data_IF_199958096098
#
_entry.id   IF_199958096098
#
_cell.length_a   1.000
_cell.length_b   1.000
_cell.length_c   1.000
_cell.angle_alpha   90.00
_cell.angle_beta   90.00
_cell.angle_gamma   90.00
#
_symmetry.space_group_name_H-M   'P 1'
#
loop_
_entity.id
_entity.type
_entity.pdbx_description
1 polymer ?
#
# COMPACT_ATOMS: atom_id res chain seq x y z
N UNK A 1 18.90 22.67 12.15
CA UNK A 1 17.51 21.54 11.37
C UNK A 1 18.19 20.17 11.08
N UNK A 2 19.55 20.07 10.53
CA UNK A 2 20.40 19.01 10.61
C UNK A 2 20.36 18.51 12.02
N UNK A 3 20.96 19.22 12.77
CA UNK A 3 21.43 18.31 14.07
C UNK A 3 19.87 18.04 14.84
N UNK A 4 18.81 19.00 14.44
CA UNK A 4 17.44 18.57 15.06
C UNK A 4 16.78 17.31 13.96
N UNK A 5 17.05 17.21 13.12
CA UNK A 5 16.33 15.58 12.77
C UNK A 5 17.67 14.39 13.03
N UNK A 6 18.64 15.06 13.53
CA UNK A 6 19.46 13.46 13.85
C UNK A 6 18.68 13.56 15.36
N UNK A 7 18.85 14.93 16.32
CA UNK A 7 18.27 14.32 17.62
C UNK A 7 16.71 13.33 17.46
N UNK A 8 15.88 14.19 16.38
CA UNK A 8 14.53 13.86 15.94
C UNK A 8 14.31 11.90 16.13
N UNK A 9 15.29 11.63 15.32
CA UNK A 9 15.48 10.32 14.75
C UNK A 9 16.50 9.68 16.26
N UNK A 10 17.43 10.03 16.64
CA UNK A 10 17.56 9.66 18.32
C UNK A 10 16.76 9.59 19.08
N UNK A 11 15.60 10.14 19.15
CA UNK A 11 14.99 10.56 20.25
C UNK A 11 13.32 9.72 19.96
N UNK A 12 12.95 9.18 18.42
CA UNK A 12 11.77 8.49 18.02
C UNK A 12 11.18 7.15 19.05
N UNK A 13 12.27 6.33 19.46
CA UNK A 13 12.35 5.19 20.21
C UNK A 13 11.56 5.88 21.48
N UNK A 14 11.69 6.55 21.87
CA UNK A 14 11.65 7.16 23.44
C UNK A 14 9.90 8.00 23.05
N UNK A 15 10.04 8.89 22.11
CA UNK A 15 8.87 9.63 21.70
C UNK A 15 7.33 8.43 21.67
N UNK A 16 8.00 7.41 20.80
CA UNK A 16 6.97 5.89 20.40
C UNK A 16 6.62 5.60 21.36
N UNK A 17 7.47 4.88 22.62
CA UNK A 17 6.92 3.97 24.18
C UNK A 17 6.41 5.37 24.90
N UNK A 18 6.30 6.25 25.05
CA UNK A 18 5.91 7.62 26.27
C UNK A 18 4.67 7.50 25.21
N UNK A 19 4.38 7.62 23.98
CA UNK A 19 3.04 7.60 23.35
C UNK A 19 2.13 6.74 23.66
N UNK A 20 2.53 5.38 23.39
CA UNK A 20 2.00 4.07 24.28
C UNK A 20 2.26 3.62 25.83
N UNK A 21 3.09 4.11 26.13
CA UNK A 21 2.31 4.36 27.60
C UNK A 21 1.62 5.10 27.86
N UNK A 22 1.30 6.22 27.60
CA UNK A 22 -0.31 7.12 27.53
C UNK A 22 -1.10 6.59 27.42
N UNK A 23 -1.52 6.17 26.26
CA UNK A 23 -2.21 5.11 25.46
C UNK A 23 -3.04 3.96 26.33
N UNK A 24 -1.75 3.36 26.70
CA UNK A 24 -2.25 2.33 28.16
C UNK A 24 -2.92 2.92 29.32
N UNK A 25 -2.29 4.01 29.67
CA UNK A 25 -2.91 4.75 30.76
C UNK A 25 -4.51 4.96 30.26
N UNK A 26 -4.54 5.88 29.27
CA UNK A 26 -5.72 7.18 29.18
C UNK A 26 -7.17 5.84 28.39
N UNK A 27 -6.38 4.40 27.87
CA UNK A 27 -7.33 3.99 27.21
C UNK A 27 -7.26 1.78 27.68
N UNK A 28 -6.88 1.76 28.89
CA UNK A 28 -6.63 0.39 29.84
C UNK A 28 -8.04 -0.43 28.81
N UNK A 29 -9.03 -0.25 28.31
CA UNK A 29 -9.94 -1.48 27.92
C UNK A 29 -9.76 -1.53 26.37
N UNK A 30 -8.88 -1.00 25.64
CA UNK A 30 -8.66 -1.06 24.39
C UNK A 30 -6.86 -1.53 24.69
N UNK A 31 -7.00 -2.83 24.67
CA UNK A 31 -6.10 -3.43 24.66
C UNK A 31 -5.47 -4.50 23.20
N UNK A 32 -6.47 -4.53 22.29
CA UNK A 32 -6.04 -4.24 21.02
C UNK A 32 -5.07 -3.58 20.36
N UNK A 33 -3.78 -4.04 20.51
CA UNK A 33 -2.14 -3.43 19.09
C UNK A 33 -1.83 -2.67 19.66
N UNK A 34 -1.00 -2.42 21.12
CA UNK A 34 0.05 -1.98 21.30
C UNK A 34 1.37 -1.44 20.30
N UNK A 35 1.13 -3.11 19.71
CA UNK A 35 2.36 -3.22 18.53
C UNK A 35 1.82 -2.23 17.13
N UNK A 36 0.50 -2.02 16.88
CA UNK A 36 -0.03 -1.34 16.03
C UNK A 36 0.23 -0.04 15.85
N UNK A 37 -0.03 0.60 17.01
CA UNK A 37 0.41 2.08 17.90
C UNK A 37 1.70 2.18 17.88
N UNK A 38 2.84 1.36 18.38
CA UNK A 38 4.26 1.74 17.63
C UNK A 38 4.32 1.94 16.41
N UNK A 39 3.79 0.52 15.26
CA UNK A 39 3.91 0.64 14.23
C UNK A 39 3.27 2.30 13.00
N UNK A 40 2.17 2.60 13.69
CA UNK A 40 1.36 3.93 12.70
C UNK A 40 2.30 5.12 13.76
N UNK A 41 2.74 5.29 14.70
CA UNK A 41 3.63 6.05 15.41
C UNK A 41 5.02 6.20 14.35
N UNK A 42 5.71 4.85 14.23
CA UNK A 42 6.98 5.13 13.78
C UNK A 42 6.46 5.55 12.04
N UNK A 43 5.83 5.00 11.39
CA UNK A 43 5.29 5.34 10.37
C UNK A 43 5.09 7.12 9.95
N UNK A 44 4.08 7.59 10.95
CA UNK A 44 3.81 9.59 10.54
C UNK A 44 5.24 10.04 11.65
N UNK A 45 5.79 9.14 12.05
CA UNK A 45 7.27 10.09 12.23
C UNK A 45 8.31 9.83 11.30
N UNK A 46 8.12 8.93 10.38
CA UNK A 46 9.11 8.97 9.62
C UNK A 46 8.66 9.70 8.31
N UNK A 47 7.04 9.77 8.35
CA UNK A 47 6.96 10.73 7.24
C UNK A 47 7.18 12.19 7.68
N UNK A 48 7.01 12.49 8.93
CA UNK A 48 7.07 14.00 9.44
C UNK A 48 7.92 14.01 9.31
N UNK A 49 9.19 13.81 10.02
CA UNK A 49 10.69 13.76 9.42
C UNK A 49 11.21 13.91 8.10
N UNK A 50 10.66 13.57 7.03
CA UNK A 50 10.86 13.27 5.97
C UNK A 50 10.49 14.90 5.39
N UNK A 51 9.01 15.08 6.00
CA UNK A 51 8.72 16.66 5.60
C UNK A 51 9.32 17.66 6.26
N UNK A 52 10.01 17.83 7.31
CA UNK A 52 10.78 18.41 7.99
C UNK A 52 12.12 18.62 7.38
N UNK A 53 12.78 17.60 6.89
CA UNK A 53 13.89 17.42 6.05
C UNK A 53 13.64 18.42 4.61
N UNK A 54 12.69 18.06 4.11
CA UNK A 54 12.74 18.46 2.59
C UNK A 54 11.89 20.08 2.75
N UNK A 55 11.19 20.64 3.93
CA UNK A 55 10.32 21.41 3.86
C UNK A 55 9.66 21.26 2.97
N UNK A 56 8.43 20.21 3.09
CA UNK A 56 7.19 19.82 2.38
C UNK A 56 6.28 19.19 3.49
N UNK A 57 4.93 18.78 3.04
CA UNK A 57 4.25 18.38 3.58
C UNK A 57 3.64 17.24 3.17
N UNK A 58 3.99 16.92 2.26
CA UNK A 58 3.18 15.84 1.52
C UNK A 58 3.19 14.37 1.86
N UNK A 59 4.59 13.71 2.65
CA UNK A 59 4.42 12.80 2.92
C UNK A 59 3.31 12.53 4.23
N UNK A 60 2.76 13.01 4.93
CA UNK A 60 2.13 13.93 6.41
C UNK A 60 0.91 13.67 5.82
N UNK A 61 0.68 14.20 4.83
CA UNK A 61 -0.96 14.57 4.19
C UNK A 61 -1.27 13.35 3.89
N UNK A 62 -0.27 12.47 3.59
CA UNK A 62 -0.71 11.42 3.06
C UNK A 62 -1.19 10.18 3.71
N UNK A 63 0.45 9.97 4.82
CA UNK A 63 -0.37 9.13 5.98
C UNK A 63 -1.48 9.56 5.88
N UNK A 64 -1.52 10.74 6.65
CA UNK A 64 -3.03 11.04 7.41
C UNK A 64 -4.44 10.49 6.49
N UNK A 65 -4.22 10.57 5.17
CA UNK A 65 -5.09 10.19 4.62
C UNK A 65 -5.30 8.48 4.36
N UNK A 66 -4.12 8.20 4.34
CA UNK A 66 -4.60 6.35 4.77
C UNK A 66 -5.28 6.28 5.73
N UNK A 67 -4.82 6.74 7.30
CA UNK A 67 -4.70 6.48 8.41
C UNK A 67 -6.54 7.18 8.06
N UNK A 68 -7.12 7.71 7.63
CA UNK A 68 -8.31 8.35 7.74
C UNK A 68 -9.08 7.22 6.86
N UNK A 69 -8.73 6.78 5.71
CA UNK A 69 -9.29 5.71 5.04
C UNK A 69 -9.79 4.50 5.78
N UNK A 70 -8.32 4.09 6.70
CA UNK A 70 -8.63 2.71 7.44
C UNK A 70 -9.52 2.78 8.25
N UNK A 71 -9.71 3.85 9.52
CA UNK A 71 -10.35 4.28 10.57
C UNK A 71 -12.03 4.63 10.18
N UNK A 72 -12.12 5.34 9.17
CA UNK A 72 -13.34 5.51 8.29
C UNK A 72 -14.42 5.14 8.90
N UNK A 73 -14.36 3.80 9.53
CA UNK A 73 -15.87 3.37 10.64
C UNK A 73 -15.90 3.32 11.72
N UNK A 74 -14.87 4.01 12.67
CA UNK A 74 -14.89 3.64 13.94
C UNK A 74 -14.27 5.30 14.23
N UNK A 75 -15.51 6.00 14.54
CA UNK A 75 -15.56 7.37 14.90
C UNK A 75 -14.40 7.17 16.69
N UNK A 76 -14.59 6.44 17.31
CA UNK A 76 -14.50 5.98 18.87
C UNK A 76 -12.53 5.85 18.35
N UNK A 77 -12.35 5.87 17.54
CA UNK A 77 -10.91 5.28 17.39
C UNK A 77 -9.87 7.14 17.21
N UNK A 78 -11.04 7.33 16.31
CA UNK A 78 -10.10 9.01 15.62
C UNK A 78 -9.72 9.94 17.16
N UNK A 79 -10.54 10.04 18.18
CA UNK A 79 -10.34 10.15 19.44
C UNK A 79 -8.92 9.80 20.34
N UNK A 80 -9.00 8.93 20.14
CA UNK A 80 -7.55 8.13 20.37
C UNK A 80 -6.02 8.52 20.04
N UNK A 81 -6.46 8.54 18.76
CA UNK A 81 -5.21 9.20 17.34
C UNK A 81 -5.43 10.82 18.27
N UNK A 82 -6.01 11.37 17.88
CA UNK A 82 -6.13 12.89 17.89
C UNK A 82 -4.98 12.86 19.35
N UNK A 83 -5.42 12.06 20.53
CA UNK A 83 -5.16 12.64 22.01
C UNK A 83 -3.26 12.05 21.72
N UNK A 84 -3.26 10.64 20.99
CA UNK A 84 -1.89 10.20 21.26
C UNK A 84 -0.63 11.25 19.67
N UNK A 85 -1.29 11.37 18.73
CA UNK A 85 -0.88 12.61 18.07
C UNK A 85 -0.67 14.18 19.15
N UNK A 86 -1.60 14.55 19.96
CA UNK A 86 -1.04 15.72 20.57
C UNK A 86 -0.08 15.04 21.79
N UNK A 87 -0.06 14.20 22.44
CA UNK A 87 0.73 13.73 23.05
C UNK A 87 2.53 14.06 22.68
N UNK A 88 2.33 12.87 21.51
CA UNK A 88 4.02 13.18 20.46
C UNK A 88 4.39 14.44 20.29
N UNK A 89 3.31 15.17 20.38
CA UNK A 89 3.91 17.06 19.71
C UNK A 89 4.18 17.57 21.46
N UNK A 90 3.32 16.87 22.49
CA UNK A 90 3.71 17.75 23.50
C UNK A 90 5.04 17.20 24.48
N UNK A 91 5.38 16.03 23.88
CA UNK A 91 6.34 15.21 24.15
C UNK A 91 8.11 16.61 23.13
N UNK A 92 7.51 16.75 21.94
CA UNK A 92 8.33 16.87 20.98
C UNK A 92 8.88 18.58 21.43
N UNK A 93 7.70 19.51 22.05
CA UNK A 93 7.67 21.06 22.10
C UNK A 93 7.65 20.91 23.77
N UNK A 94 8.17 20.17 24.85
CA UNK A 94 8.72 20.10 26.11
C UNK A 94 10.21 19.69 25.53
N UNK A 95 10.82 19.80 24.98
CA UNK A 95 12.43 18.86 24.66
C UNK A 95 12.78 20.53 24.39
N UNK A 96 13.93 20.79 25.00
CA UNK A 96 14.56 22.08 25.25
C UNK A 96 15.80 21.70 24.03
N UNK A 97 15.99 20.91 24.13
CA UNK A 97 17.42 20.57 22.78
C UNK A 97 16.60 20.36 21.21
N UNK A 98 15.32 20.71 21.06
CA UNK A 98 15.25 21.23 19.39
C UNK A 98 14.89 22.36 19.33
N UNK A 99 15.26 23.04 18.32
CA UNK A 99 15.19 24.53 17.79
C UNK A 99 13.40 24.79 17.90
N UNK A 100 13.31 26.24 17.96
CA UNK A 100 12.28 26.72 18.14
C UNK A 100 11.25 26.25 16.49
N UNK A 101 11.83 26.25 15.45
CA UNK A 101 11.93 26.02 13.94
C UNK A 101 11.53 24.92 13.99
N UNK A 102 12.03 23.67 14.01
CA UNK A 102 11.94 22.50 14.46
C UNK A 102 10.49 22.22 15.57
N UNK A 103 10.33 22.58 16.15
CA UNK A 103 8.96 22.60 16.99
C UNK A 103 7.93 23.45 16.55
N UNK A 104 8.48 24.53 15.67
CA UNK A 104 7.13 24.85 15.08
C UNK A 104 6.50 24.17 13.90
N UNK A 105 7.83 23.87 12.92
CA UNK A 105 7.26 22.74 11.91
C UNK A 105 6.53 21.57 11.90
N UNK A 106 7.10 20.50 13.12
CA UNK A 106 6.96 19.58 14.03
C UNK A 106 4.91 20.32 14.45
N UNK A 107 4.99 21.38 14.67
CA UNK A 107 2.93 21.58 15.25
C UNK A 107 2.51 21.98 14.11
N UNK A 108 2.72 22.35 12.73
CA UNK A 108 2.32 22.78 11.62
C UNK A 108 2.11 21.43 11.13
N UNK A 109 2.82 20.35 11.31
CA UNK A 109 2.38 18.96 10.82
C UNK A 109 1.49 18.23 11.51
N UNK A 110 1.31 18.28 12.78
CA UNK A 110 0.98 17.74 13.69
C UNK A 110 -0.31 18.34 13.32
N UNK A 111 -0.94 19.69 13.24
CA UNK A 111 -2.09 20.21 12.85
C UNK A 111 -2.70 19.99 11.30
N UNK A 112 -1.86 19.28 10.89
CA UNK A 112 -2.31 18.86 9.16
C UNK A 112 -2.69 17.36 9.63
N UNK A 113 -1.95 16.74 10.20
CA UNK A 113 -2.63 15.03 10.60
C UNK A 113 -3.70 15.27 11.44
N UNK A 114 -4.01 16.02 12.50
CA UNK A 114 -5.51 16.20 13.00
C UNK A 114 -6.43 17.09 12.86
N UNK A 115 -6.44 17.69 11.47
CA UNK A 115 -7.49 18.41 10.45
C UNK A 115 -7.81 16.78 9.48
N UNK A 116 -6.80 16.12 9.12
CA UNK A 116 -7.24 15.52 8.27
C UNK A 116 -8.55 13.93 8.99
N UNK A 117 -8.07 13.81 10.01
CA UNK A 117 -8.43 13.00 11.10
C UNK A 117 -10.28 13.70 11.51
N UNK A 118 -10.07 14.91 11.27
CA UNK A 118 -11.93 15.91 12.03
C UNK A 118 -12.55 15.96 10.90
N UNK A 119 -11.95 15.82 9.25
CA UNK A 119 -12.56 16.69 8.92
C UNK A 119 -12.61 15.86 7.36
N UNK A 120 -11.70 14.79 7.07
CA UNK A 120 -11.44 14.41 6.37
C UNK A 120 -10.21 13.99 5.36
N UNK A 121 -9.90 13.67 4.17
CA UNK A 121 -8.59 13.49 3.54
C UNK A 121 -8.53 15.05 2.99
N UNK A 122 -6.97 15.37 3.04
CA UNK A 122 -6.72 16.70 2.05
C UNK A 122 -6.60 16.26 0.87
N UNK A 123 -6.32 16.97 0.00
CA UNK A 123 -5.81 17.47 -1.40
C UNK A 123 -4.39 16.65 -0.94
N UNK A 124 -3.71 15.78 -1.97
CA UNK A 124 -2.08 15.11 -2.24
C UNK A 124 -1.70 15.71 -3.10
N UNK A 125 -0.59 16.30 -2.84
CA UNK A 125 0.07 16.86 -4.13
C UNK A 125 0.57 15.79 -4.73
N UNK A 126 0.27 15.38 -6.03
CA UNK A 126 0.62 14.41 -6.79
C UNK A 126 2.16 14.18 -7.27
N UNK A 127 3.07 14.08 -6.37
CA UNK A 127 4.03 14.18 -6.40
C UNK A 127 5.01 12.08 -6.83
N UNK A 128 5.61 11.65 -8.04
CA UNK A 128 5.80 9.95 -8.16
C UNK A 128 6.79 9.49 -6.88
N UNK A 129 7.68 10.32 -6.46
CA UNK A 129 8.58 10.11 -5.00
C UNK A 129 7.61 9.86 -3.59
N UNK A 130 6.30 10.54 -3.79
CA UNK A 130 5.34 9.86 -2.93
C UNK A 130 4.60 8.78 -3.22
N UNK A 131 4.03 8.78 -4.39
CA UNK A 131 3.64 7.29 -4.56
C UNK A 131 4.67 6.09 -4.38
N UNK A 132 5.50 6.32 -5.20
CA UNK A 132 6.65 5.38 -4.70
C UNK A 132 7.00 4.89 -3.56
N UNK A 133 6.85 5.91 -2.26
CA UNK A 133 7.22 5.58 -0.97
C UNK A 133 6.31 4.99 -0.06
N UNK A 134 5.00 5.04 -1.26
CA UNK A 134 3.96 4.13 -0.38
C UNK A 134 3.58 2.99 -0.74
N UNK A 135 4.05 2.27 -2.21
CA UNK A 135 3.81 1.23 -2.86
C UNK A 135 4.09 0.34 -1.78
N UNK A 136 3.32 -0.74 -1.42
CA UNK A 136 3.18 -1.79 -1.01
C UNK A 136 2.22 -3.04 -1.72
N UNK A 137 2.91 -3.83 -1.71
CA UNK A 137 2.38 -5.29 -2.01
C UNK A 137 1.74 -5.66 -1.05
N UNK A 138 -0.17 -5.59 -1.71
CA UNK A 138 -1.09 -6.11 -1.00
C UNK A 138 -1.47 -7.11 -0.87
N UNK A 139 -1.88 -8.14 0.56
CA UNK A 139 -2.48 -9.44 0.83
C UNK A 139 -3.52 -9.63 1.35
N UNK A 140 -4.02 -8.26 2.22
CA UNK A 140 -5.45 -8.06 3.02
C UNK A 140 -6.26 -7.30 2.44
N UNK A 141 -7.54 -7.29 2.24
CA UNK A 141 -8.23 -6.57 1.52
C UNK A 141 -9.33 -5.52 2.74
N UNK A 142 -10.10 -4.60 2.37
CA UNK A 142 -10.93 -3.79 3.25
C UNK A 142 -12.27 -4.35 2.36
N UNK A 143 -13.18 -4.46 3.07
CA UNK A 143 -14.73 -4.88 2.26
C UNK A 143 -15.09 -3.43 1.40
N UNK A 144 -14.35 -2.26 1.71
CA UNK A 144 -14.57 -0.85 0.85
C UNK A 144 -14.32 -1.54 -0.55
N UNK A 145 -15.18 -1.00 -1.16
CA UNK A 145 -14.96 -1.32 -2.85
C UNK A 145 -14.49 0.04 -3.39
N UNK A 146 -13.56 0.47 -3.88
CA UNK A 146 -12.62 1.57 -4.77
C UNK A 146 -14.29 1.53 -5.95
N UNK A 147 -14.54 2.79 -6.14
CA UNK A 147 -15.51 3.67 -7.18
C UNK A 147 -14.74 3.08 -8.90
N UNK A 148 -16.10 3.07 -9.38
CA UNK A 148 -15.37 2.48 -10.99
C UNK A 148 -14.40 3.80 -11.47
N UNK A 149 -14.80 5.35 -11.16
CA UNK A 149 -14.31 6.20 -11.69
C UNK A 149 -12.59 6.51 -11.25
N UNK A 150 -12.39 5.96 -9.49
CA UNK A 150 -10.82 5.55 -9.07
C UNK A 150 -9.85 4.76 -9.99
N UNK A 151 -10.95 3.57 -11.05
CA UNK A 151 -10.18 2.60 -11.57
C UNK A 151 -9.95 2.93 -12.79
N UNK A 152 -11.42 4.04 -13.31
CA UNK A 152 -11.12 4.38 -14.70
C UNK A 152 -9.83 5.72 -14.51
N UNK A 153 -9.68 6.19 -13.36
CA UNK A 153 -8.66 7.02 -13.75
C UNK A 153 -7.18 6.38 -13.49
N UNK A 154 -7.12 5.16 -13.11
CA UNK A 154 -5.91 4.21 -13.33
C UNK A 154 -5.40 4.05 -14.74
N UNK A 155 -6.43 3.75 -15.20
CA UNK A 155 -6.33 3.29 -16.70
C UNK A 155 -5.94 4.50 -17.76
N UNK A 156 -7.09 5.56 -17.34
CA UNK A 156 -6.39 6.94 -18.08
C UNK A 156 -5.19 7.49 -18.03
N UNK A 157 -4.75 7.25 -16.69
CA UNK A 157 -3.19 7.10 -16.46
C UNK A 157 -2.13 5.94 -17.24
N UNK A 158 -3.09 5.40 -17.23
CA UNK A 158 -1.80 4.35 -17.79
C UNK A 158 -1.97 4.32 -19.32
N UNK A 159 -3.07 4.86 -19.86
CA UNK A 159 -3.11 5.36 -21.32
C UNK A 159 -2.50 6.34 -21.77
N UNK A 160 -2.55 7.45 -20.96
CA UNK A 160 -1.80 8.79 -20.96
C UNK A 160 -0.25 8.81 -21.33
N UNK A 161 -0.02 8.21 -20.16
CA UNK A 161 1.48 8.47 -19.58
C UNK A 161 2.24 7.01 -19.15
N UNK A 162 2.08 5.71 -20.20
CA UNK A 162 2.48 4.24 -19.72
C UNK A 162 3.48 4.61 -21.46
N UNK A 163 4.81 5.09 -21.27
CA UNK A 163 5.73 4.10 -22.45
C UNK A 163 4.97 2.90 -23.19
N UNK A 164 4.95 2.93 -24.29
CA UNK A 164 5.94 1.20 -25.01
C UNK A 164 6.48 1.48 -25.71
N UNK A 165 6.90 0.49 -26.74
CA UNK A 165 7.98 0.46 -27.74
C UNK A 165 7.04 0.61 -29.05
N UNK A 166 7.50 1.73 -29.50
CA UNK A 166 6.63 2.83 -30.35
C UNK A 166 5.43 2.43 -30.35
N UNK A 167 4.62 3.21 -28.98
CA UNK A 167 3.34 3.47 -29.02
C UNK A 167 2.45 1.81 -29.17
N UNK A 168 2.94 0.58 -29.43
CA UNK A 168 2.20 -0.40 -29.60
C UNK A 168 1.90 -0.85 -28.67
N UNK A 169 1.53 -0.92 -27.42
CA UNK A 169 1.03 -1.34 -26.67
C UNK A 169 0.91 -3.14 -26.50
N UNK A 170 1.71 -4.16 -26.39
CA UNK A 170 1.37 -5.82 -26.48
C UNK A 170 0.58 -6.00 -25.76
N UNK A 171 -0.36 -5.26 -24.41
CA UNK A 171 -0.99 -6.27 -23.90
C UNK A 171 -2.42 -5.92 -23.95
N UNK A 172 -3.01 -6.20 -23.65
CA UNK A 172 -4.81 -6.49 -23.17
C UNK A 172 -5.00 -6.74 -21.66
N UNK A 173 -6.17 -5.70 -21.63
CA UNK A 173 -6.30 -5.81 -19.72
C UNK A 173 -7.98 -6.15 -19.92
N UNK A 174 -7.99 -6.70 -19.39
CA UNK A 174 -9.32 -7.40 -18.73
C UNK A 174 -9.65 -6.52 -17.56
N UNK A 175 -10.59 -5.83 -17.10
CA UNK A 175 -11.06 -5.14 -15.84
C UNK A 175 -12.22 -5.69 -15.76
N UNK A 176 -11.88 -6.44 -14.21
CA UNK A 176 -12.93 -7.63 -13.26
C UNK A 176 -13.24 -6.87 -12.33
N UNK A 177 -14.23 -6.80 -11.97
CA UNK A 177 -15.08 -6.38 -10.87
C UNK A 177 -15.09 -8.08 -9.66
N UNK A 178 -14.30 -8.08 -8.72
CA UNK A 178 -14.36 -9.14 -7.81
C UNK A 178 -15.42 -9.58 -6.71
N UNK A 179 -16.84 -9.21 -7.41
CA UNK A 179 -18.08 -9.22 -6.29
C UNK A 179 -18.73 -10.49 -6.20
N UNK A 180 -18.70 -11.34 -7.42
CA UNK A 180 -19.45 -12.57 -7.81
C UNK A 180 -18.27 -14.03 -6.59
N UNK A 181 -18.66 -14.32 -5.56
CA UNK A 181 -18.19 -15.01 -4.55
C UNK A 181 -17.70 -16.80 -5.00
N UNK A 182 -18.34 -17.27 -5.97
CA UNK A 182 -17.63 -18.41 -6.99
C UNK A 182 -16.95 -18.03 -7.94
N UNK A 183 -16.99 -17.03 -8.15
CA UNK A 183 -16.11 -16.49 -8.92
C UNK A 183 -14.58 -16.53 -8.13
N UNK A 184 -14.85 -15.73 -7.22
CA UNK A 184 -13.53 -15.02 -6.46
C UNK A 184 -13.04 -16.58 -5.44
N UNK A 185 -14.04 -17.32 -4.98
CA UNK A 185 -13.32 -18.75 -4.81
C UNK A 185 -12.41 -19.42 -5.68
N UNK A 186 -12.76 -19.32 -7.25
CA UNK A 186 -12.01 -20.00 -8.55
C UNK A 186 -11.11 -19.13 -8.21
N UNK A 187 -10.96 -18.11 -8.94
CA UNK A 187 -9.88 -17.31 -8.69
C UNK A 187 -8.85 -17.39 -7.64
N UNK A 188 -8.90 -17.44 -6.53
CA UNK A 188 -8.28 -17.46 -5.42
C UNK A 188 -7.80 -19.21 -5.18
N UNK A 189 -8.40 -20.41 -5.84
CA UNK A 189 -7.98 -21.58 -5.68
C UNK A 189 -7.38 -21.62 -7.09
N UNK A 190 -7.74 -20.68 -7.59
CA UNK A 190 -6.17 -20.96 -9.33
C UNK A 190 -4.89 -20.61 -9.11
N UNK A 191 -4.97 -19.51 -7.88
CA UNK A 191 -3.62 -18.78 -7.50
C UNK A 191 -3.24 -20.16 -6.45
N UNK A 192 -4.25 -20.49 -6.07
CA UNK A 192 -3.34 -21.68 -4.72
C UNK A 192 -2.24 -22.72 -4.80
N UNK A 193 -1.49 -22.76 -4.71
CA UNK A 193 -0.55 -23.95 -4.62
C UNK A 193 -0.57 -24.97 -3.29
N UNK A 194 -0.89 -25.96 -3.43
CA UNK A 194 -0.95 -26.92 -2.50
C UNK A 194 0.28 -27.92 -2.68
N UNK A 195 1.17 -28.23 -1.71
CA UNK A 195 2.21 -29.00 -1.73
C UNK A 195 1.86 -29.59 -0.13
N UNK A 196 1.99 -31.09 -0.38
CA UNK A 196 2.19 -31.28 1.31
C UNK A 196 2.69 -31.06 2.32
N UNK A 197 3.65 -30.40 1.91
CA UNK A 197 4.49 -29.34 2.91
C UNK A 197 4.15 -27.89 3.19
N UNK A 198 4.04 -27.16 1.95
CA UNK A 198 3.65 -25.82 2.02
C UNK A 198 2.85 -25.97 1.19
N UNK A 199 1.47 -25.23 2.40
CA UNK A 199 0.58 -24.24 1.05
C UNK A 199 0.75 -22.59 0.76
N UNK A 200 0.94 -22.49 -0.42
CA UNK A 200 1.47 -20.88 -0.91
C UNK A 200 -0.33 -20.38 -1.53
N UNK A 201 -0.28 -19.13 -0.62
CA UNK A 201 -1.93 -18.72 -0.57
C UNK A 201 -1.10 -16.88 -1.32
N UNK A 202 -2.27 -17.08 -2.25
CA UNK A 202 -1.90 -15.74 -3.07
C UNK A 202 -3.22 -14.52 -3.01
N UNK A 203 -3.35 -13.98 -1.68
CA UNK A 203 -4.54 -13.39 -1.67
C UNK A 203 -4.41 -12.21 -2.34
N UNK A 204 -3.93 -11.62 -3.35
CA UNK A 204 -3.60 -10.54 -3.87
C UNK A 204 -5.07 -10.40 -4.88
N UNK A 205 -4.90 -12.07 -4.86
CA UNK A 205 -6.26 -11.80 -6.08
C UNK A 205 -7.44 -11.64 -5.33
N UNK A 206 -7.69 -11.84 -4.04
CA UNK A 206 -8.89 -11.46 -3.51
C UNK A 206 -9.30 -9.70 -3.38
N UNK A 207 -8.80 -9.22 -3.90
CA UNK A 207 -9.22 -7.62 -4.07
C UNK A 207 -10.24 -7.52 -4.69
N UNK A 208 -11.33 -6.06 -4.33
CA UNK A 208 -12.50 -6.05 -4.59
C UNK A 208 -12.10 -5.55 -6.48
N UNK A 209 -11.32 -5.01 -7.05
CA UNK A 209 -10.88 -5.14 -8.58
C UNK A 209 -9.69 -5.87 -8.73
N UNK A 210 -9.93 -6.91 -10.10
CA UNK A 210 -8.99 -7.47 -10.46
C UNK A 210 -8.58 -6.85 -12.16
N UNK A 211 -7.20 -6.53 -12.55
CA UNK A 211 -6.83 -6.50 -13.89
C UNK A 211 -6.02 -7.60 -14.62
N UNK A 212 -6.80 -8.40 -14.95
CA UNK A 212 -6.12 -9.08 -16.33
C UNK A 212 -5.49 -9.14 -17.09
N UNK A 213 -4.23 -9.09 -17.33
CA UNK A 213 -3.31 -8.81 -18.48
C UNK A 213 -3.15 -10.53 -19.62
N UNK A 214 -3.77 -10.33 -20.87
CA UNK A 214 -2.90 -11.03 -21.70
C UNK A 214 -1.82 -10.47 -23.07
N UNK A 215 -1.76 -11.26 -23.53
CA UNK A 215 -1.15 -10.49 -24.55
C UNK A 215 -2.18 -9.73 -26.00
N UNK A 216 -2.24 -8.81 -26.67
CA UNK A 216 -3.50 -8.10 -27.14
C UNK A 216 -3.43 -9.50 -28.52
N UNK A 217 -2.25 -9.97 -29.05
CA UNK A 217 -2.43 -10.91 -30.47
C UNK A 217 -1.86 -11.99 -30.22
N UNK A 218 -1.97 -12.78 -30.88
CA UNK A 218 -1.62 -14.39 -31.01
C UNK A 218 -0.05 -14.73 -31.61
N UNK A 219 -0.09 -13.67 -32.14
CA UNK A 219 1.69 -13.18 -33.14
C UNK A 219 2.39 -12.66 -31.96
N UNK A 220 2.07 -12.15 -31.29
CA UNK A 220 2.75 -11.93 -30.24
C UNK A 220 3.39 -13.15 -29.25
N UNK A 221 2.57 -13.79 -28.75
CA UNK A 221 3.17 -15.14 -28.67
C UNK A 221 3.73 -16.25 -28.95
N UNK A 222 3.92 -15.69 -31.12
CA UNK A 222 4.82 -16.89 -31.79
C UNK A 222 5.96 -16.17 -32.35
N UNK A 223 6.76 -14.80 -31.33
CA UNK A 223 8.17 -14.12 -31.95
C UNK A 223 8.15 -13.91 -30.83
N UNK A 224 9.73 -14.57 -30.43
CA UNK A 224 10.41 -13.95 -29.22
C UNK A 224 10.50 -12.93 -29.09
N UNK A 225 10.92 -11.97 -30.19
CA UNK A 225 10.79 -10.93 -30.25
C UNK A 225 9.69 -9.69 -29.47
N UNK A 226 9.11 -9.89 -29.91
CA UNK A 226 7.57 -9.53 -29.70
C UNK A 226 6.71 -9.93 -28.11
N UNK A 227 7.45 -11.31 -27.79
CA UNK A 227 7.39 -11.78 -26.69
C UNK A 227 8.37 -10.75 -25.44
N UNK A 228 9.32 -10.45 -25.77
CA UNK A 228 10.08 -9.77 -24.80
C UNK A 228 9.72 -8.39 -25.09
N UNK A 229 9.32 -7.54 -25.88
CA UNK A 229 8.05 -6.32 -25.67
C UNK A 229 7.40 -6.43 -25.02
N UNK A 230 6.59 -7.48 -25.05
CA UNK A 230 5.47 -7.96 -24.70
C UNK A 230 5.47 -7.47 -22.73
N UNK A 231 6.25 -8.23 -22.27
CA UNK A 231 7.33 -8.78 -21.21
C UNK A 231 7.56 -7.11 -20.56
N UNK A 232 8.58 -6.40 -21.48
CA UNK A 232 8.85 -5.37 -21.16
C UNK A 232 7.78 -4.03 -21.21
N UNK A 233 6.91 -4.31 -22.14
CA UNK A 233 5.53 -3.34 -21.96
C UNK A 233 4.83 -3.72 -20.39
N UNK A 234 4.52 -4.84 -20.01
CA UNK A 234 3.90 -5.69 -19.06
C UNK A 234 4.16 -4.68 -17.56
N UNK A 235 6.05 -4.65 -17.73
CA UNK A 235 6.61 -4.29 -16.26
C UNK A 235 6.20 -2.88 -16.49
N UNK A 236 6.67 -2.40 -17.01
CA UNK A 236 5.91 -0.88 -17.37
C UNK A 236 5.00 -0.72 -17.08
N UNK A 237 3.71 -0.99 -17.91
CA UNK A 237 2.17 -0.65 -17.65
C UNK A 237 2.17 -1.07 -15.90
N UNK A 238 2.73 -2.43 -15.58
CA UNK A 238 2.42 -3.02 -13.92
C UNK A 238 2.52 -1.88 -12.90
N UNK A 239 4.15 -1.46 -13.26
CA UNK A 239 4.26 0.14 -12.51
C UNK A 239 3.85 1.49 -12.70
N UNK A 240 3.53 1.73 -13.37
CA UNK A 240 2.41 2.74 -13.53
C UNK A 240 0.80 2.78 -12.91
N UNK A 241 0.46 1.59 -13.01
CA UNK A 241 -0.69 1.23 -12.47
C UNK A 241 -0.60 1.36 -10.64
N UNK A 242 0.68 0.34 -10.08
CA UNK A 242 1.22 0.87 -8.96
C UNK A 242 0.81 2.03 -8.54
N UNK A 243 1.99 3.12 -9.08
CA UNK A 243 1.82 4.41 -8.62
C UNK A 243 0.62 5.30 -8.85
N UNK A 244 -0.29 4.90 -10.12
CA UNK A 244 -1.63 5.31 -10.26
C UNK A 244 -2.09 5.58 -9.23
N UNK A 245 -2.39 3.66 -8.53
CA UNK A 245 -3.12 3.40 -7.71
C UNK A 245 -2.58 4.13 -6.01
N UNK A 246 -1.60 4.41 -5.96
CA UNK A 246 -1.12 4.43 -4.72
C UNK A 246 -1.35 6.38 -4.32
N UNK A 247 -1.26 6.70 -5.66
CA UNK A 247 -1.66 8.77 -5.37
C UNK A 247 -2.80 8.74 -5.14
N UNK A 248 -3.87 7.82 -5.60
CA UNK A 248 -5.17 7.90 -5.37
C UNK A 248 -5.36 7.18 -3.93
N UNK A 249 -4.54 6.50 -3.06
CA UNK A 249 -4.64 5.99 -1.68
C UNK A 249 -5.67 4.96 -2.26
N UNK A 250 -5.18 4.10 -2.86
CA UNK A 250 -5.50 2.80 -3.29
C UNK A 250 -4.11 2.09 -3.02
N UNK A 251 -4.28 0.53 -3.02
CA UNK A 251 -2.87 -0.42 -2.89
C UNK A 251 -3.26 -1.64 -3.59
N UNK A 252 -2.30 -1.96 -4.11
CA UNK A 252 -2.01 -3.15 -5.04
C UNK A 252 -1.39 -4.55 -4.67
N UNK A 253 -2.12 -5.45 -5.49
CA UNK A 253 -1.45 -6.67 -4.82
C UNK A 253 -1.01 -7.54 -6.51
N UNK A 254 -0.27 -7.57 -6.52
CA UNK A 254 0.49 -8.62 -8.02
C UNK A 254 0.73 -10.14 -7.72
N UNK A 255 -0.08 -10.64 -8.78
CA UNK A 255 -0.05 -12.00 -8.59
C UNK A 255 0.19 -12.61 -10.36
N UNK A 256 1.56 -13.73 -10.02
CA UNK A 256 1.87 -14.21 -11.88
C UNK A 256 1.61 -15.89 -11.45
N UNK A 257 1.51 -16.19 -10.30
CA UNK A 257 1.11 -17.69 -9.80
C UNK A 257 0.13 -18.34 -9.96
N UNK A 258 0.43 -18.98 -11.18
CA UNK A 258 -1.76 -19.32 -11.58
C UNK A 258 -0.70 -21.15 -11.78
N UNK A 259 -1.88 -21.92 -10.94
CA UNK A 259 -1.76 -22.96 -10.91
C UNK A 259 -2.60 -24.30 -11.41
N UNK A 260 -3.73 -23.62 -12.04
CA UNK A 260 -4.57 -24.35 -11.59
C UNK A 260 -5.53 -23.54 -13.25
N UNK A 261 -4.72 -23.66 -14.30
CA UNK A 261 -5.65 -23.19 -15.30
C UNK A 261 -7.26 -23.34 -16.01
N UNK A 262 -7.43 -24.63 -15.70
CA UNK A 262 -9.06 -24.62 -15.69
C UNK A 262 -9.78 -23.83 -15.11
N UNK A 263 -9.76 -23.62 -13.75
CA UNK A 263 -10.54 -22.52 -12.73
C UNK A 263 -10.27 -21.16 -13.12
N UNK A 264 -9.41 -20.55 -13.47
CA UNK A 264 -9.19 -19.60 -13.86
C UNK A 264 -9.70 -19.36 -15.43
N UNK A 265 -10.01 -20.04 -16.26
CA UNK A 265 -10.60 -20.46 -17.42
C UNK A 265 -11.94 -20.22 -17.67
N UNK A 266 -12.52 -20.91 -16.15
CA UNK A 266 -14.14 -21.16 -15.78
C UNK A 266 -14.68 -19.60 -15.74
N UNK A 267 -13.57 -19.02 -15.30
CA UNK A 267 -13.88 -16.67 -15.12
C UNK A 267 -13.98 -16.30 -16.56
N UNK A 268 -12.75 -16.26 -16.96
CA UNK A 268 -12.59 -15.00 -17.72
C UNK A 268 -12.20 -16.00 -19.26
N UNK A 269 -11.74 -17.24 -19.12
CA UNK A 269 -12.14 -17.53 -20.51
C UNK A 269 -10.56 -18.06 -21.17
N UNK A 270 -9.79 -17.28 -20.66
CA UNK A 270 -8.30 -17.90 -20.83
C UNK A 270 -7.02 -17.82 -19.42
N UNK A 271 -5.57 -17.49 -19.54
CA UNK A 271 -5.26 -17.71 -18.53
C UNK A 271 -3.94 -16.58 -18.79
N UNK A 272 -4.31 -15.97 -18.01
CA UNK A 272 -3.76 -14.06 -17.61
C UNK A 272 -2.46 -14.65 -17.35
N UNK A 273 -1.96 -13.82 -17.80
CA UNK A 273 0.21 -13.57 -17.72
C UNK A 273 0.41 -12.97 -16.12
N UNK A 274 -0.36 -11.70 -15.96
CA UNK A 274 -0.49 -11.30 -14.71
C UNK A 274 -1.75 -10.95 -14.09
N UNK A 275 -1.47 -11.10 -12.62
CA UNK A 275 -3.48 -10.15 -12.25
C UNK A 275 -2.49 -9.08 -11.09
N UNK A 276 -3.23 -7.86 -11.43
CA UNK A 276 -3.45 -7.05 -10.52
C UNK A 276 -4.27 -7.05 -9.53
N UNK A 277 -4.68 -7.23 -8.75
CA UNK A 277 -5.61 -6.86 -7.68
C UNK A 277 -5.26 -5.14 -6.88
N UNK A 278 -6.44 -4.73 -6.74
CA UNK A 278 -6.90 -3.19 -6.79
C UNK A 278 -7.98 -3.07 -5.60
N UNK A 279 -7.73 -2.44 -4.30
CA UNK A 279 -8.50 -1.91 -3.45
C UNK A 279 -8.03 -1.26 -2.40
N UNK A 280 -8.52 -1.30 -1.15
CA UNK A 280 -8.45 -0.98 -0.18
C UNK A 280 -7.59 -1.70 0.95
N UNK A 281 -6.07 -0.98 1.66
CA UNK A 281 -5.55 -2.34 2.54
C UNK A 281 -6.14 -2.60 3.66
N UNK A 282 -6.57 -3.85 4.38
CA UNK A 282 -6.38 -4.01 5.63
C UNK A 282 -5.32 -3.85 6.16
N UNK A 283 -5.17 -3.86 7.50
CA UNK A 283 -3.24 -3.96 8.19
C UNK A 283 -3.65 -4.91 8.84
N UNK A 284 -4.48 -5.56 9.05
CA UNK A 284 -4.54 -7.13 10.02
C UNK A 284 -3.93 -7.82 8.82
N UNK A 285 -2.97 -9.12 9.67
CA UNK A 285 -2.22 -9.57 8.79
C UNK A 285 -3.11 -10.94 9.18
N UNK A 286 -4.57 -11.33 9.65
CA UNK A 286 -4.78 -12.02 9.06
C UNK A 286 -6.09 -11.98 7.90
N UNK A 287 -5.91 -13.20 6.65
CA UNK A 287 -7.06 -12.83 6.18
C UNK A 287 -7.61 -14.24 5.91
N UNK A 288 -8.83 -14.11 5.24
CA UNK A 288 -9.67 -15.71 4.81
C UNK A 288 -9.31 -16.23 3.93
N UNK A 289 -8.75 -17.54 4.36
CA UNK A 289 -8.28 -18.64 3.26
C UNK A 289 -9.42 -19.24 2.64
N UNK A 290 -10.32 -18.68 1.55
CA UNK A 290 -11.19 -19.85 0.84
C UNK A 290 -10.71 -21.16 0.53
N UNK A 291 -9.99 -21.33 0.35
CA UNK A 291 -8.78 -22.90 0.02
C UNK A 291 -9.28 -23.89 1.02
N UNK A 292 -9.06 -23.37 2.49
CA UNK A 292 -9.36 -24.18 3.54
C UNK A 292 -10.32 -23.59 4.75
N UNK A 293 -11.34 -22.98 4.14
CA UNK A 293 -12.26 -22.05 5.09
C UNK A 293 -12.10 -21.71 6.75
N UNK A 294 -10.70 -21.14 6.75
CA UNK A 294 -10.13 -20.56 7.55
C UNK A 294 -9.43 -18.69 7.61
N UNK A 295 -9.46 -18.89 8.59
CA UNK A 295 -8.52 -17.65 8.87
C UNK A 295 -6.87 -18.15 9.00
N UNK A 296 -6.04 -17.50 8.15
CA UNK A 296 -4.29 -17.60 8.27
C UNK A 296 -4.14 -16.30 8.20
N UNK A 297 -2.68 -16.43 9.26
CA UNK A 297 -1.80 -15.04 9.96
C UNK A 297 -1.05 -15.08 7.99
N UNK A 298 -0.79 -14.05 7.78
CA UNK A 298 0.41 -13.84 6.83
C UNK A 298 1.60 -13.57 6.66
N UNK A 299 2.65 -14.36 6.83
CA UNK A 299 3.92 -15.21 7.05
C UNK A 299 4.30 -13.61 7.08
N UNK A 300 5.62 -13.50 7.92
CA UNK A 300 6.18 -12.52 7.28
C UNK A 300 7.43 -12.70 6.72
N UNK A 301 7.67 -12.81 5.54
CA UNK A 301 8.15 -12.51 4.44
C UNK A 301 9.27 -11.11 4.00
N UNK A 302 10.10 -11.15 5.34
CA UNK A 302 11.48 -9.69 5.27
C UNK A 302 12.46 -10.76 4.75
N UNK A 303 12.14 -10.65 3.69
CA UNK A 303 13.22 -10.99 2.87
C UNK A 303 14.33 -9.45 2.71
N UNK A 304 15.02 -9.25 3.06
CA UNK A 304 15.70 -7.90 3.23
C UNK A 304 16.06 -7.86 1.39
N UNK A 305 15.97 -6.78 1.20
CA UNK A 305 16.11 -6.47 -0.24
C UNK A 305 18.00 -6.66 -0.47
N UNK A 306 18.47 -6.66 -1.72
CA UNK A 306 19.93 -6.91 -1.66
C UNK A 306 20.24 -5.08 -1.35
N UNK A 307 21.60 -5.47 -1.16
CA UNK A 307 22.32 -3.94 -1.11
C UNK A 307 22.80 -3.20 -2.07
N UNK A 308 22.43 -1.79 -2.18
CA UNK A 308 22.34 -0.99 -3.49
C UNK A 308 23.81 -1.27 -4.56
N UNK A 309 24.74 -2.06 -4.08
CA UNK A 309 26.24 -2.50 -4.44
C UNK A 309 25.95 -3.57 -5.40
N UNK A 310 25.17 -4.66 -4.71
CA UNK A 310 25.13 -6.02 -4.99
C UNK A 310 24.20 -6.51 -6.68
N UNK A 311 23.70 -5.28 -6.93
CA UNK A 311 23.32 -5.01 -7.94
C UNK A 311 23.22 -4.07 -9.38
N UNK A 312 23.85 -2.39 -8.26
CA UNK A 312 24.72 -1.37 -9.32
C UNK A 312 25.76 -1.43 -9.21
N UNK A 313 26.38 -1.55 -10.55
CA UNK A 313 27.97 -0.67 -10.60
C UNK A 313 27.96 0.74 -11.59
N UNK A 314 28.69 1.11 -11.09
CA UNK A 314 29.11 3.12 -11.49
C UNK A 314 30.30 1.96 -12.34
N UNK A 315 30.12 2.59 -14.02
CA UNK A 315 31.14 2.45 -14.87
C UNK A 315 31.89 3.27 -15.63
#
# INVERSE_FOLDING_TARGET
MIHDINLLIQEKTNIIESCVKYQKRKYPNRTRDYDKCRRDLNYILDAMLFDVENNTTHNTIYIGNKFWIRNERQISVYQVELDVYNKMFSIIENNENFSDETVKRMKDLTAILSNIIKQGPMEEPNSWHHSASLRLNTYNWLLKVPKVEEINGILDDLHNYSPSKQKMVRYHIDVYRNDNDENKKKIYRAHAATTEKKARHNPQVLAPWLLFFRPRDEATLKDDFRLADFYMDLGIATSNIIYSAASRGLDTGISKCINYDDLIKEVIGYVPELVIGIGYRNNDRRYMCLHYNKIIEIPDYDVPKPEMDEYITYV
#
